data_IF_780980396881
#
_entry.id   IF_780980396881
#
_cell.length_a   1.000
_cell.length_b   1.000
_cell.length_c   1.000
_cell.angle_alpha   90.00
_cell.angle_beta   90.00
_cell.angle_gamma   90.00
#
_symmetry.space_group_name_H-M   'P 1'
#
loop_
_entity.id
_entity.type
_entity.pdbx_description
1 polymer ?
#
# COMPACT_ATOMS: atom_id res chain seq x y z
N UNK A 1 12.34 -61.49 17.44
CA UNK A 1 12.66 -59.95 18.46
C UNK A 1 13.65 -59.45 17.32
N UNK A 2 14.56 -60.04 16.17
CA UNK A 2 15.50 -58.99 15.59
C UNK A 2 14.46 -58.36 14.35
N UNK A 3 13.68 -58.63 13.65
CA UNK A 3 12.56 -58.10 13.23
C UNK A 3 12.17 -56.46 13.45
N UNK A 4 11.53 -56.47 14.40
CA UNK A 4 10.94 -55.65 14.78
C UNK A 4 11.86 -53.87 15.70
N UNK A 5 12.89 -54.31 16.10
CA UNK A 5 14.23 -53.47 16.20
C UNK A 5 15.15 -52.64 15.04
N UNK A 6 14.33 -53.60 13.96
CA UNK A 6 14.99 -52.48 12.88
C UNK A 6 14.03 -51.52 12.35
N UNK A 7 12.53 -52.52 12.23
CA UNK A 7 11.64 -51.88 12.05
C UNK A 7 11.12 -50.54 12.68
N UNK A 8 11.20 -50.67 14.18
CA UNK A 8 11.24 -49.63 14.92
C UNK A 8 12.43 -48.50 14.27
N UNK A 9 13.62 -48.91 14.42
CA UNK A 9 14.83 -48.00 13.61
C UNK A 9 14.37 -47.38 12.46
N UNK A 10 13.71 -48.15 11.52
CA UNK A 10 13.83 -47.46 10.21
C UNK A 10 12.29 -46.17 9.97
N UNK A 11 11.46 -46.81 10.84
CA UNK A 11 10.52 -45.59 11.62
C UNK A 11 10.94 -44.26 11.95
N UNK A 12 11.91 -44.39 12.82
CA UNK A 12 12.52 -43.11 13.55
C UNK A 12 12.99 -42.03 13.04
N UNK A 13 13.76 -43.28 11.85
CA UNK A 13 14.78 -42.03 10.69
C UNK A 13 13.67 -41.72 9.82
N UNK A 14 12.25 -42.00 9.41
CA UNK A 14 11.93 -41.47 8.77
C UNK A 14 10.79 -40.46 9.19
N UNK A 15 10.12 -40.56 10.36
CA UNK A 15 9.86 -39.16 10.76
C UNK A 15 11.15 -38.04 11.45
N UNK A 16 12.15 -38.57 11.80
CA UNK A 16 13.03 -37.06 11.69
C UNK A 16 13.38 -36.99 10.47
N UNK A 17 13.39 -37.42 8.95
CA UNK A 17 13.25 -36.62 7.64
C UNK A 17 12.01 -36.19 7.25
N UNK A 18 10.81 -36.63 7.95
CA UNK A 18 9.66 -35.58 7.34
C UNK A 18 9.60 -34.43 8.15
N UNK A 19 9.90 -34.52 9.67
CA UNK A 19 10.48 -33.10 10.32
C UNK A 19 11.50 -32.10 9.91
N UNK A 20 12.82 -32.91 9.15
CA UNK A 20 13.58 -32.28 8.65
C UNK A 20 12.74 -31.24 7.87
N UNK A 21 12.03 -31.97 6.64
CA UNK A 21 11.20 -31.42 5.25
C UNK A 21 10.41 -30.30 5.71
N UNK A 22 9.14 -30.98 6.71
CA UNK A 22 8.52 -29.87 6.87
C UNK A 22 9.15 -28.40 7.72
N UNK A 23 10.09 -28.40 8.24
CA UNK A 23 11.08 -27.59 8.78
C UNK A 23 11.61 -26.93 7.94
N UNK A 24 12.23 -27.30 6.83
CA UNK A 24 13.24 -26.84 5.62
C UNK A 24 11.62 -26.24 4.60
N UNK A 25 10.61 -26.93 4.43
CA UNK A 25 9.78 -26.02 3.69
C UNK A 25 8.97 -25.22 4.41
N UNK A 26 8.96 -25.62 5.42
CA UNK A 26 8.60 -23.94 5.99
C UNK A 26 9.54 -22.68 6.52
N UNK A 27 10.60 -23.12 6.58
CA UNK A 27 11.78 -21.80 6.36
C UNK A 27 12.15 -21.57 4.76
N UNK A 28 11.94 -22.35 3.87
CA UNK A 28 11.60 -21.43 2.36
C UNK A 28 10.23 -21.42 2.54
N UNK A 29 9.05 -21.73 2.79
CA UNK A 29 7.90 -20.46 2.75
C UNK A 29 8.00 -19.19 3.38
N UNK A 30 8.78 -18.88 4.54
CA UNK A 30 8.73 -18.10 5.38
C UNK A 30 10.23 -17.35 4.67
N UNK A 31 11.01 -17.84 3.71
CA UNK A 31 12.02 -16.85 2.83
C UNK A 31 11.52 -16.12 1.61
N UNK A 32 10.34 -17.27 1.10
CA UNK A 32 9.47 -15.84 0.06
C UNK A 32 8.60 -15.21 0.24
N UNK A 33 8.41 -14.89 1.47
CA UNK A 33 7.20 -13.99 2.42
C UNK A 33 8.59 -12.76 3.17
N UNK A 34 9.56 -12.85 3.35
CA UNK A 34 10.87 -12.25 4.28
C UNK A 34 11.81 -11.55 3.39
N UNK A 35 11.73 -10.85 2.85
CA UNK A 35 13.19 -10.63 2.49
C UNK A 35 13.68 -9.14 2.71
N UNK A 36 14.13 -8.30 3.91
CA UNK A 36 14.64 -7.67 4.22
C UNK A 36 15.78 -7.00 3.99
N UNK A 37 16.44 -7.20 2.69
CA UNK A 37 17.80 -6.77 2.69
C UNK A 37 18.30 -5.99 2.73
N UNK A 38 19.45 -5.68 3.90
CA UNK A 38 20.35 -4.86 3.93
C UNK A 38 20.64 -3.78 2.99
N UNK A 39 20.61 -2.16 3.24
CA UNK A 39 21.37 -1.42 2.32
C UNK A 39 22.77 -1.51 2.87
N UNK A 40 23.68 -1.40 1.86
CA UNK A 40 24.86 -1.73 1.89
C UNK A 40 25.68 -0.49 1.43
N UNK A 41 26.14 0.83 2.20
CA UNK A 41 26.71 1.85 2.39
C UNK A 41 27.87 1.40 2.13
N UNK A 42 28.24 1.32 0.70
CA UNK A 42 29.68 1.87 0.55
C UNK A 42 30.24 2.97 1.23
N UNK A 43 31.15 3.36 2.16
CA UNK A 43 32.02 4.64 2.50
C UNK A 43 33.57 3.93 2.49
N UNK A 44 33.85 4.88 1.65
CA UNK A 44 35.42 5.06 1.05
C UNK A 44 36.32 4.97 2.22
N UNK A 45 37.11 4.03 2.35
CA UNK A 45 38.34 4.24 3.83
C UNK A 45 39.25 3.17 3.24
N UNK A 46 40.50 3.65 3.18
CA UNK A 46 41.88 2.54 2.67
C UNK A 46 42.38 2.42 3.88
N UNK A 47 43.12 0.82 4.46
CA UNK A 47 44.50 0.71 4.50
C UNK A 47 44.43 -0.39 5.09
N UNK A 48 45.74 -1.11 4.60
CA UNK A 48 46.57 -2.14 5.53
C UNK A 48 46.46 -3.83 5.20
N UNK A 49 47.51 -3.93 3.91
CA UNK A 49 47.79 -5.44 4.61
C UNK A 49 47.45 -6.59 4.46
N UNK A 50 47.46 -7.11 2.91
CA UNK A 50 48.12 -8.87 2.96
C UNK A 50 48.18 -9.76 4.04
N UNK A 51 47.72 -10.96 3.48
CA UNK A 51 48.26 -12.23 3.75
C UNK A 51 47.63 -13.23 2.92
N UNK A 52 48.35 -13.65 1.99
CA UNK A 52 48.19 -15.50 1.60
C UNK A 52 47.48 -16.18 2.06
N UNK A 53 47.11 -16.99 1.72
CA UNK A 53 46.91 -18.12 0.22
C UNK A 53 46.08 -18.90 0.13
N UNK A 54 45.08 -19.18 -0.71
CA UNK A 54 45.13 -20.60 -1.34
C UNK A 54 43.78 -20.92 -2.66
N UNK A 55 44.07 -20.90 -3.50
CA UNK A 55 43.34 -21.80 -4.87
C UNK A 55 42.77 -23.36 -4.05
N UNK A 56 41.76 -23.39 -4.71
CA UNK A 56 41.50 -24.81 -5.23
C UNK A 56 40.53 -24.69 -6.45
N UNK A 57 40.91 -25.06 -7.66
CA UNK A 57 39.85 -25.29 -8.49
C UNK A 57 38.96 -26.15 -8.59
N UNK A 58 37.80 -25.90 -9.43
CA UNK A 58 37.25 -26.92 -9.61
C UNK A 58 36.32 -26.22 -10.98
N UNK A 59 36.72 -26.76 -12.18
CA UNK A 59 36.39 -26.01 -13.04
C UNK A 59 35.02 -27.11 -13.66
N UNK A 60 34.19 -27.05 -14.16
CA UNK A 60 32.49 -27.91 -14.74
C UNK A 60 31.37 -27.14 -15.16
N UNK A 61 31.58 -26.58 -16.09
CA UNK A 61 29.82 -26.70 -16.50
C UNK A 61 29.25 -25.39 -16.65
N UNK A 62 29.29 -24.45 -17.30
CA UNK A 62 28.06 -23.81 -18.12
C UNK A 62 29.34 -22.82 -19.25
N UNK A 63 28.70 -23.47 -20.37
CA UNK A 63 29.32 -22.96 -21.74
C UNK A 63 28.03 -23.66 -22.36
N UNK A 64 26.91 -22.67 -22.70
CA UNK A 64 25.57 -22.53 -23.65
C UNK A 64 25.11 -21.45 -23.28
N UNK A 65 24.84 -20.57 -23.78
CA UNK A 65 23.63 -19.84 -24.78
C UNK A 65 23.98 -18.40 -24.92
N UNK A 66 24.91 -18.63 -26.10
CA UNK A 66 25.34 -17.35 -27.60
C UNK A 66 25.18 -17.84 -28.52
N UNK A 67 24.43 -18.05 -29.24
CA UNK A 67 23.54 -18.34 -30.71
C UNK A 67 22.14 -18.07 -30.95
N UNK A 68 21.94 -16.87 -31.22
CA UNK A 68 20.68 -16.70 -32.16
C UNK A 68 20.56 -15.42 -32.14
N UNK A 69 20.81 -14.34 -32.80
CA UNK A 69 21.00 -13.25 -33.26
C UNK A 69 21.94 -12.90 -33.96
N UNK A 70 21.25 -13.29 -35.91
CA UNK A 70 22.03 -13.32 -36.89
C UNK A 70 21.01 -13.49 -37.92
N UNK A 71 20.23 -12.65 -38.53
CA UNK A 71 20.26 -12.49 -39.72
C UNK A 71 19.20 -10.78 -40.05
N UNK A 72 19.84 -10.17 -40.43
CA UNK A 72 19.37 -8.98 -41.04
C UNK A 72 19.83 -9.33 -42.92
N UNK A 73 18.86 -8.80 -43.02
CA UNK A 73 18.09 -8.83 -44.85
C UNK A 73 18.24 -7.16 -44.75
N UNK A 74 19.51 -6.81 -45.74
CA UNK A 74 19.75 -5.42 -46.43
C UNK A 74 19.39 -5.68 -47.93
N UNK A 75 18.84 -5.60 -48.98
CA UNK A 75 18.47 -4.91 -49.76
C UNK A 75 17.02 -4.20 -50.24
N UNK A 76 16.57 -3.30 -50.49
CA UNK A 76 17.10 -3.19 -51.97
C UNK A 76 16.68 -1.75 -51.82
N UNK A 77 17.66 -0.84 -52.89
CA UNK A 77 17.74 0.72 -53.01
C UNK A 77 16.22 1.58 -53.78
N UNK A 78 16.43 2.81 -52.75
CA UNK A 78 16.43 3.95 -53.82
C UNK A 78 15.31 3.90 -54.77
N UNK A 79 14.50 5.40 -54.73
CA UNK A 79 14.26 6.12 -55.92
C UNK A 79 13.49 7.46 -55.18
N UNK A 80 14.25 8.88 -55.47
CA UNK A 80 14.04 9.71 -55.00
C UNK A 80 13.19 10.27 -56.57
N UNK A 81 11.99 10.88 -56.01
CA UNK A 81 11.73 12.03 -57.57
C UNK A 81 10.87 12.96 -56.50
N UNK A 82 11.43 14.14 -57.22
CA UNK A 82 11.07 15.58 -57.31
C UNK A 82 9.35 15.52 -57.63
N UNK A 83 8.52 16.04 -57.56
CA UNK A 83 7.65 16.81 -57.90
C UNK A 83 7.17 18.15 -56.86
N UNK A 84 7.24 18.99 -57.87
CA UNK A 84 6.56 20.64 -56.92
C UNK A 84 5.56 20.97 -57.71
N UNK A 85 4.70 21.87 -56.95
CA UNK A 85 3.56 22.83 -57.76
C UNK A 85 2.00 22.24 -56.75
N UNK A 86 1.36 21.95 -56.34
CA UNK A 86 0.35 23.17 -56.45
C UNK A 86 -0.06 24.42 -55.23
N UNK A 87 -0.43 25.15 -55.01
CA UNK A 87 -1.57 25.72 -53.80
C UNK A 87 -2.79 25.24 -54.72
N UNK A 88 -3.92 25.00 -54.33
CA UNK A 88 -5.23 24.93 -54.17
C UNK A 88 -6.16 24.37 -52.63
N UNK A 89 -6.17 25.61 -52.33
CA UNK A 89 -7.33 25.13 -50.91
C UNK A 89 -8.74 24.49 -51.31
N UNK A 90 -9.45 23.88 -50.48
CA UNK A 90 -10.67 23.75 -49.95
C UNK A 90 -10.98 22.24 -48.94
N UNK A 91 -11.68 22.56 -47.91
CA UNK A 91 -12.35 21.60 -47.07
C UNK A 91 -11.94 21.34 -45.94
N UNK A 92 -12.62 21.71 -45.07
CA UNK A 92 -12.48 21.41 -43.46
C UNK A 92 -12.52 19.41 -43.60
N UNK A 93 -11.39 18.95 -42.89
CA UNK A 93 -11.90 17.58 -42.45
C UNK A 93 -12.02 17.16 -41.21
N UNK A 94 -13.05 17.36 -40.54
CA UNK A 94 -13.29 17.31 -39.21
C UNK A 94 -12.57 16.12 -38.32
N UNK A 95 -12.62 16.71 -36.96
CA UNK A 95 -12.59 15.98 -35.59
C UNK A 95 -11.89 14.83 -35.96
N UNK A 96 -10.42 14.20 -35.82
CA UNK A 96 -9.56 13.49 -35.53
C UNK A 96 -10.41 13.17 -34.24
N UNK A 97 -11.14 12.04 -33.53
CA UNK A 97 -11.75 11.55 -32.33
C UNK A 97 -10.54 11.50 -31.33
N UNK A 98 -10.30 12.28 -30.46
CA UNK A 98 -9.61 12.42 -29.63
C UNK A 98 -9.95 11.15 -29.01
N UNK A 99 -8.56 10.02 -28.62
CA UNK A 99 -8.65 8.37 -28.64
C UNK A 99 -9.03 9.47 -26.51
N UNK A 100 -10.31 7.71 -26.14
CA UNK A 100 -10.24 8.02 -25.11
C UNK A 100 -9.09 7.86 -24.12
N UNK A 101 -8.93 8.62 -23.13
CA UNK A 101 -7.86 8.32 -22.30
C UNK A 101 -8.40 7.18 -21.21
N UNK A 102 -7.85 6.52 -21.17
CA UNK A 102 -7.50 5.28 -20.24
C UNK A 102 -7.38 5.38 -19.29
N UNK A 103 -8.49 5.62 -18.31
CA UNK A 103 -8.29 5.78 -16.66
C UNK A 103 -8.87 4.60 -16.08
N UNK A 104 -8.86 4.56 -14.71
CA UNK A 104 -9.41 3.21 -13.90
C UNK A 104 -10.79 3.45 -14.16
N UNK A 105 -10.87 2.18 -14.29
CA UNK A 105 -12.56 1.85 -14.84
C UNK A 105 -13.50 1.52 -13.59
N UNK A 106 -13.93 2.30 -13.06
CA UNK A 106 -14.60 2.19 -11.60
C UNK A 106 -15.71 1.21 -11.46
N UNK A 107 -15.88 0.13 -12.57
CA UNK A 107 -16.53 -1.26 -12.50
C UNK A 107 -15.47 -2.45 -12.65
N UNK A 108 -14.13 -1.98 -12.46
CA UNK A 108 -13.50 -3.39 -11.91
C UNK A 108 -13.92 -4.39 -11.56
N UNK A 109 -13.62 -5.77 -11.60
CA UNK A 109 -14.12 -6.66 -10.74
C UNK A 109 -13.30 -7.65 -10.57
N UNK A 110 -13.08 -8.67 -9.79
CA UNK A 110 -12.04 -9.54 -10.10
C UNK A 110 -11.89 -10.26 -11.46
N UNK A 111 -12.79 -10.70 -12.46
CA UNK A 111 -12.68 -11.19 -13.88
C UNK A 111 -11.47 -10.27 -14.68
N UNK A 112 -11.14 -8.42 -13.89
CA UNK A 112 -10.26 -8.11 -14.67
C UNK A 112 -8.92 -7.95 -14.15
N UNK A 113 -8.49 -8.62 -13.22
CA UNK A 113 -7.37 -9.11 -12.41
C UNK A 113 -6.52 -10.21 -13.54
N UNK A 114 -5.08 -10.00 -13.47
CA UNK A 114 -4.58 -11.19 -13.95
C UNK A 114 -4.55 -12.81 -13.00
N UNK A 115 -4.70 -13.62 -14.12
CA UNK A 115 -4.82 -14.78 -13.58
C UNK A 115 -3.86 -15.35 -11.92
N UNK A 116 -2.97 -15.06 -11.90
CA UNK A 116 -2.07 -14.74 -10.50
C UNK A 116 -2.86 -14.30 -9.47
N UNK A 117 -3.05 -12.92 -9.66
CA UNK A 117 -4.24 -12.30 -8.45
C UNK A 117 -5.51 -12.77 -8.19
N UNK A 118 -6.41 -13.39 -9.77
CA UNK A 118 -7.54 -14.02 -9.26
C UNK A 118 -7.56 -15.33 -8.19
N UNK A 119 -6.39 -16.15 -8.26
CA UNK A 119 -5.71 -17.19 -7.16
C UNK A 119 -5.56 -16.38 -5.96
N UNK A 120 -4.59 -15.56 -6.02
CA UNK A 120 -4.28 -14.80 -4.77
C UNK A 120 -5.90 -14.55 -4.20
N UNK A 121 -6.07 -13.77 -4.83
CA UNK A 121 -7.63 -13.47 -3.84
C UNK A 121 -8.74 -14.61 -3.05
N UNK A 122 -8.89 -15.91 -4.48
CA UNK A 122 -9.57 -16.90 -3.77
C UNK A 122 -8.82 -17.43 -2.81
N UNK A 123 -7.37 -17.44 -2.35
CA UNK A 123 -6.81 -17.78 -1.47
C UNK A 123 -7.28 -17.11 0.15
N UNK A 124 -7.11 -15.99 -0.30
CA UNK A 124 -7.47 -15.19 0.98
C UNK A 124 -8.70 -15.30 1.69
N UNK A 125 -10.04 -15.61 0.66
CA UNK A 125 -11.24 -15.92 0.20
C UNK A 125 -11.53 -16.93 1.38
N UNK A 126 -10.66 -18.15 0.86
CA UNK A 126 -10.68 -18.99 1.77
C UNK A 126 -10.00 -19.06 3.07
N UNK A 127 -8.83 -18.70 3.68
CA UNK A 127 -8.34 -18.14 4.84
C UNK A 127 -9.03 -17.47 5.59
N UNK A 128 -10.15 -16.51 5.53
CA UNK A 128 -10.67 -15.82 6.00
C UNK A 128 -10.32 -15.59 7.88
N UNK A 129 -8.73 -14.93 7.53
CA UNK A 129 -8.03 -15.00 8.85
C UNK A 129 -8.51 -13.78 10.18
N UNK A 130 -9.18 -13.18 9.82
CA UNK A 130 -9.96 -12.35 11.04
C UNK A 130 -11.58 -12.76 11.05
N UNK A 131 -12.14 -14.01 10.70
CA UNK A 131 -13.12 -14.91 10.87
C UNK A 131 -14.42 -13.65 10.65
N UNK A 132 -14.56 -12.95 9.10
CA UNK A 132 -15.47 -12.50 8.29
C UNK A 132 -16.61 -12.80 7.95
N UNK A 133 -17.73 -12.81 8.80
CA UNK A 133 -19.18 -12.69 8.38
C UNK A 133 -19.96 -12.06 8.00
N UNK A 134 -19.93 -11.35 6.87
CA UNK A 134 -21.02 -10.14 6.23
C UNK A 134 -22.50 -10.52 6.42
N UNK A 135 -23.17 -10.34 7.21
CA UNK A 135 -24.57 -10.14 7.10
C UNK A 135 -25.56 -9.00 6.52
N UNK A 136 -24.87 -8.03 6.18
CA UNK A 136 -25.38 -6.47 5.42
C UNK A 136 -25.66 -7.12 3.91
N UNK A 137 -26.84 -6.17 3.14
CA UNK A 137 -27.23 -6.37 2.33
C UNK A 137 -26.40 -5.60 1.38
N UNK A 138 -25.69 -6.64 0.68
CA UNK A 138 -25.17 -6.02 -0.46
C UNK A 138 -26.24 -4.79 -1.50
N UNK A 139 -25.70 -4.30 -2.52
CA UNK A 139 -26.47 -3.46 -3.00
C UNK A 139 -26.71 -3.85 -4.12
N UNK A 140 -27.77 -3.94 -4.84
CA UNK A 140 -27.51 -4.81 -6.14
C UNK A 140 -27.30 -3.12 -7.65
N UNK A 141 -27.80 -2.26 -7.00
CA UNK A 141 -27.17 -1.14 -7.76
C UNK A 141 -26.19 -0.26 -6.80
N UNK A 142 -25.02 0.45 -8.12
CA UNK A 142 -24.18 1.70 -7.42
C UNK A 142 -25.03 2.66 -6.80
N UNK A 143 -24.88 2.85 -5.69
CA UNK A 143 -25.25 4.41 -5.31
C UNK A 143 -24.65 5.46 -5.88
N UNK A 144 -25.92 6.54 -5.70
CA UNK A 144 -25.30 7.79 -6.47
C UNK A 144 -23.94 8.29 -5.29
N UNK A 145 -22.90 9.04 -6.16
CA UNK A 145 -21.74 9.47 -5.33
C UNK A 145 -22.32 10.53 -4.13
N UNK A 146 -23.02 11.06 -4.13
CA UNK A 146 -23.45 11.76 -2.76
C UNK A 146 -24.15 10.88 -1.66
N UNK A 147 -25.02 9.66 -1.89
CA UNK A 147 -25.47 8.87 -1.31
C UNK A 147 -24.50 7.84 -0.79
N UNK A 148 -23.16 7.36 -1.64
CA UNK A 148 -21.87 6.88 -1.17
C UNK A 148 -21.52 7.93 -0.07
N UNK A 149 -21.23 9.03 -0.33
CA UNK A 149 -20.73 10.22 0.43
C UNK A 149 -20.93 10.28 2.06
N UNK A 150 -22.54 10.64 1.94
CA UNK A 150 -23.43 10.29 2.93
C UNK A 150 -22.79 8.75 3.93
N UNK A 151 -23.34 8.28 2.98
CA UNK A 151 -23.06 6.71 3.63
C UNK A 151 -21.66 6.35 4.53
N UNK A 152 -20.48 6.84 3.98
CA UNK A 152 -19.11 6.87 4.52
C UNK A 152 -19.32 7.74 5.88
N UNK A 153 -19.57 8.98 6.14
CA UNK A 153 -19.55 10.28 6.89
C UNK A 153 -20.18 9.77 7.85
N UNK A 154 -21.74 8.87 7.73
CA UNK A 154 -22.29 8.46 9.07
C UNK A 154 -21.91 7.19 9.38
N UNK A 155 -21.34 6.34 8.78
CA UNK A 155 -20.93 4.85 9.37
C UNK A 155 -19.81 4.79 9.82
N UNK A 156 -18.45 5.67 9.35
CA UNK A 156 -17.49 5.36 9.50
C UNK A 156 -16.74 6.45 10.62
N UNK A 157 -16.97 5.80 11.64
CA UNK A 157 -16.19 6.52 12.86
C UNK A 157 -14.96 6.40 13.22
N UNK A 158 -14.51 7.40 12.60
CA UNK A 158 -13.01 7.85 12.52
C UNK A 158 -12.52 8.34 14.01
N UNK A 159 -12.49 7.35 15.07
CA UNK A 159 -11.89 7.60 16.62
C UNK A 159 -10.07 7.19 16.72
N UNK A 160 -9.90 7.77 17.09
CA UNK A 160 -8.29 7.31 18.06
C UNK A 160 -8.83 6.71 19.21
N UNK A 161 -8.05 5.94 19.61
CA UNK A 161 -7.96 4.98 21.10
C UNK A 161 -7.72 6.36 22.14
N UNK A 162 -8.69 6.18 23.24
CA UNK A 162 -8.97 7.52 24.07
C UNK A 162 -8.47 6.89 25.33
N UNK A 163 -8.12 7.36 26.51
CA UNK A 163 -7.79 6.80 27.85
C UNK A 163 -9.10 6.52 28.41
N UNK A 164 -10.37 6.67 27.91
CA UNK A 164 -11.45 6.57 28.21
C UNK A 164 -11.95 4.62 27.86
N UNK A 165 -11.37 4.17 26.70
CA UNK A 165 -11.37 2.91 26.20
C UNK A 165 -10.80 2.52 26.90
N UNK A 166 -11.27 0.88 27.43
CA UNK A 166 -10.86 0.03 28.01
C UNK A 166 -10.01 -0.94 26.96
N UNK A 167 -8.84 -1.07 27.12
CA UNK A 167 -7.93 -1.47 28.53
C UNK A 167 -7.06 0.21 28.61
N UNK A 168 -7.40 0.65 28.13
CA UNK A 168 -6.48 1.99 28.12
C UNK A 168 -6.59 2.78 29.02
N UNK A 169 -7.64 2.79 29.91
CA UNK A 169 -8.10 3.51 31.02
C UNK A 169 -7.07 3.34 32.32
N UNK A 170 -6.24 2.20 32.19
CA UNK A 170 -5.79 1.88 33.42
C UNK A 170 -4.49 3.28 33.35
N UNK A 171 -4.23 3.53 34.75
CA UNK A 171 -2.93 4.38 35.17
C UNK A 171 -1.66 4.62 34.17
N UNK A 172 -1.12 2.78 33.93
CA UNK A 172 -0.10 2.24 32.79
C UNK A 172 -0.54 3.24 31.74
N UNK A 173 -1.31 3.20 30.91
CA UNK A 173 -1.46 3.49 29.61
C UNK A 173 -1.77 5.10 29.63
N UNK A 174 -2.43 5.35 30.84
CA UNK A 174 -2.29 7.58 30.88
C UNK A 174 -1.29 8.38 30.08
N UNK A 175 -0.27 7.89 30.65
CA UNK A 175 0.70 8.50 30.03
C UNK A 175 1.74 8.56 28.38
N UNK A 176 1.08 7.73 27.85
CA UNK A 176 1.33 6.68 26.47
C UNK A 176 0.60 7.95 25.35
N UNK A 177 -1.14 7.97 26.02
CA UNK A 177 -1.80 8.53 24.81
C UNK A 177 -1.58 9.94 24.86
N UNK A 178 -2.01 10.71 24.02
CA UNK A 178 -2.66 11.48 23.62
C UNK A 178 -3.46 12.44 24.42
N UNK A 179 -3.37 13.35 24.77
CA UNK A 179 -4.13 13.98 26.27
C UNK A 179 -5.31 14.94 24.92
N UNK A 180 -5.36 15.30 23.73
CA UNK A 180 -6.00 16.00 22.48
C UNK A 180 -6.39 14.85 22.02
N UNK A 181 -7.27 14.90 21.71
CA UNK A 181 -8.30 14.28 20.00
C UNK A 181 -7.72 14.69 18.97
N UNK A 182 -7.34 14.09 17.79
CA UNK A 182 -6.87 14.43 16.37
C UNK A 182 -7.11 15.77 16.36
N UNK A 183 -8.61 15.73 15.99
CA UNK A 183 -9.39 16.69 15.30
C UNK A 183 -8.34 18.08 15.99
N UNK A 184 -8.66 18.40 17.51
CA UNK A 184 -7.79 19.24 18.69
C UNK A 184 -6.92 19.47 18.20
N UNK A 185 -5.52 18.53 17.72
CA UNK A 185 -4.71 18.91 17.56
C UNK A 185 -4.01 19.34 16.65
N UNK A 186 -4.95 18.60 15.18
CA UNK A 186 -4.93 19.54 13.70
C UNK A 186 -5.42 20.69 13.71
N UNK A 187 -6.53 20.94 14.32
CA UNK A 187 -7.67 21.97 13.83
C UNK A 187 -8.46 21.69 12.41
N UNK A 188 -8.97 22.39 12.08
CA UNK A 188 -9.57 22.89 10.79
C UNK A 188 -8.29 22.86 9.18
N UNK A 189 -8.58 21.90 8.45
CA UNK A 189 -7.61 22.09 7.40
C UNK A 189 -8.59 22.57 6.21
N UNK A 190 -7.90 23.38 5.30
CA UNK A 190 -8.52 23.55 4.04
C UNK A 190 -8.54 22.41 3.23
N UNK A 191 -7.72 22.61 2.34
CA UNK A 191 -7.06 22.02 1.22
C UNK A 191 -6.18 20.42 1.59
N UNK A 192 -5.97 19.41 1.78
CA UNK A 192 -5.55 18.09 1.75
C UNK A 192 -5.05 17.57 0.90
N UNK A 193 -3.07 16.76 0.87
CA UNK A 193 -3.01 15.77 0.11
C UNK A 193 -2.79 14.55 0.71
N UNK A 194 -3.19 13.48 0.08
CA UNK A 194 -2.72 12.41 0.55
C UNK A 194 -2.14 11.61 -0.89
N UNK A 195 -0.66 11.54 -0.28
CA UNK A 195 0.15 10.91 -0.90
C UNK A 195 0.42 9.41 -0.90
N UNK A 196 0.10 8.51 -1.63
CA UNK A 196 0.56 7.27 -1.96
C UNK A 196 1.59 6.89 -2.13
N UNK A 197 2.00 5.57 -1.88
CA UNK A 197 3.63 5.27 -2.06
C UNK A 197 3.83 4.68 -3.22
N UNK A 198 3.11 4.42 -4.23
CA UNK A 198 3.26 3.68 -5.50
C UNK A 198 4.69 4.11 -6.24
N UNK A 199 5.00 3.28 -6.97
CA UNK A 199 5.71 3.51 -8.10
C UNK A 199 5.86 4.51 -9.47
N UNK A 200 4.44 4.71 -9.87
CA UNK A 200 4.55 5.51 -10.89
C UNK A 200 4.37 7.74 -9.84
N UNK A 201 4.69 7.19 -8.74
CA UNK A 201 4.98 8.81 -8.34
C UNK A 201 6.67 9.49 -8.86
N UNK A 202 7.38 8.13 -9.46
CA UNK A 202 8.72 8.03 -10.18
C UNK A 202 8.86 9.51 -11.35
N UNK A 203 9.12 10.24 -11.20
CA UNK A 203 9.72 10.88 -12.41
C UNK A 203 7.80 12.07 -12.06
N UNK A 204 7.28 12.09 -11.99
CA UNK A 204 5.97 12.81 -11.82
C UNK A 204 5.87 14.44 -11.84
N UNK A 205 6.69 14.90 -11.20
CA UNK A 205 7.21 16.26 -10.61
C UNK A 205 6.11 17.00 -9.71
N UNK A 206 5.49 15.94 -9.36
CA UNK A 206 4.31 16.42 -8.39
C UNK A 206 4.43 17.75 -6.61
N UNK A 207 6.13 17.36 -6.85
CA UNK A 207 6.15 17.71 -5.04
C UNK A 207 5.77 19.48 -5.33
N UNK A 208 5.85 20.59 -6.11
CA UNK A 208 5.22 21.60 -5.92
C UNK A 208 3.69 21.98 -5.48
N UNK A 209 3.30 20.72 -5.92
CA UNK A 209 1.46 20.72 -6.09
C UNK A 209 1.20 20.30 -4.63
N UNK A 210 2.19 18.80 -4.07
CA UNK A 210 1.70 18.57 -3.29
C UNK A 210 2.16 19.48 -2.03
N UNK A 211 2.98 20.13 -2.11
CA UNK A 211 3.60 20.97 -1.06
C UNK A 211 2.83 22.42 -1.03
N UNK A 212 1.89 22.67 -1.69
CA UNK A 212 1.11 23.46 -1.69
C UNK A 212 -0.20 23.59 -0.97
N UNK A 213 -0.67 22.32 -0.39
CA UNK A 213 -1.52 21.78 0.34
C UNK A 213 -1.53 22.44 1.57
N UNK A 214 -2.63 22.25 2.80
CA UNK A 214 -2.42 22.61 4.12
C UNK A 214 -1.90 21.56 4.86
N UNK A 215 -2.50 20.21 4.94
CA UNK A 215 -1.61 19.05 5.37
C UNK A 215 -1.43 18.12 4.04
N UNK A 216 -0.38 17.17 4.61
CA UNK A 216 0.48 16.00 3.54
C UNK A 216 0.09 14.64 4.67
N UNK A 217 -0.56 13.71 4.43
CA UNK A 217 -0.64 12.28 4.89
C UNK A 217 0.22 11.66 3.96
N UNK A 218 1.02 10.99 4.90
CA UNK A 218 2.30 10.19 4.15
C UNK A 218 2.12 8.92 4.52
N UNK A 219 2.25 7.51 4.37
CA UNK A 219 2.42 6.05 4.82
C UNK A 219 3.65 5.65 5.08
N UNK A 220 3.66 4.21 5.81
CA UNK A 220 4.85 3.63 6.28
C UNK A 220 5.90 4.11 6.62
N UNK A 221 6.91 3.44 5.76
CA UNK A 221 8.31 4.23 5.84
C UNK A 221 8.80 5.10 4.69
N UNK A 222 7.38 5.62 3.59
CA UNK A 222 7.48 6.61 2.57
C UNK A 222 8.66 7.55 3.01
N UNK A 223 9.55 7.70 2.41
CA UNK A 223 11.06 8.85 2.67
C UNK A 223 10.29 9.85 1.81
N UNK A 224 10.74 11.81 2.39
CA UNK A 224 10.98 12.59 1.13
C UNK A 224 11.97 13.24 0.82
N UNK A 225 13.25 12.66 1.37
CA UNK A 225 14.51 12.67 1.20
C UNK A 225 15.01 12.07 0.44
N UNK A 226 15.09 12.64 -1.01
CA UNK A 226 15.47 12.07 -2.34
C UNK A 226 14.93 12.02 -3.34
N UNK A 227 13.61 12.35 -3.03
CA UNK A 227 12.30 12.33 -3.96
C UNK A 227 11.65 13.45 -3.68
N UNK A 228 11.93 14.69 -3.40
CA UNK A 228 11.20 16.00 -3.25
C UNK A 228 10.44 16.30 -4.25
N UNK A 229 11.01 16.50 -5.52
CA UNK A 229 10.57 16.62 -7.22
C UNK A 229 9.20 16.01 -7.70
N UNK A 230 9.29 14.78 -6.55
CA UNK A 230 8.06 13.80 -7.41
C UNK A 230 7.23 13.72 -6.23
N UNK A 231 7.48 13.98 -4.77
CA UNK A 231 6.52 13.32 -3.35
C UNK A 231 6.44 14.68 -2.69
N UNK A 232 7.53 15.79 -3.23
CA UNK A 232 7.16 17.38 -2.27
C UNK A 232 8.09 16.94 -0.76
N UNK A 233 7.95 17.48 0.33
CA UNK A 233 8.96 17.38 1.20
C UNK A 233 7.95 17.58 2.58
N UNK A 234 6.58 18.15 2.51
CA UNK A 234 5.65 18.17 3.44
C UNK A 234 5.06 16.77 4.15
N UNK A 235 5.28 16.18 5.45
CA UNK A 235 4.40 15.81 5.98
C UNK A 235 4.01 16.15 7.21
N UNK A 236 2.89 15.92 7.49
CA UNK A 236 2.13 16.40 8.44
C UNK A 236 1.05 15.51 9.80
N UNK A 237 0.80 14.64 8.46
CA UNK A 237 0.75 13.22 9.27
C UNK A 237 1.08 12.26 8.35
N UNK A 238 1.62 11.11 9.55
CA UNK A 238 1.79 9.55 8.78
C UNK A 238 1.12 8.91 9.55
N UNK A 239 0.39 7.81 8.65
CA UNK A 239 -0.21 6.84 8.91
C UNK A 239 0.60 5.11 8.50
N UNK A 240 0.67 4.85 9.66
CA UNK A 240 1.25 3.60 9.66
C UNK A 240 1.09 2.07 10.25
N UNK A 241 0.71 0.64 9.77
CA UNK A 241 0.75 -0.19 9.88
C UNK A 241 1.56 -0.95 11.16
N UNK A 242 0.68 -1.67 12.04
CA UNK A 242 1.16 -2.20 13.50
C UNK A 242 2.48 -3.44 13.04
N UNK A 243 2.85 -3.98 11.97
CA UNK A 243 3.90 -4.50 11.78
C UNK A 243 5.03 -3.66 11.13
N UNK A 244 5.05 -2.29 10.30
CA UNK A 244 5.80 -1.64 10.25
C UNK A 244 6.86 -1.49 12.37
N UNK A 245 5.68 -0.83 12.85
CA UNK A 245 6.08 -0.45 14.46
C UNK A 245 6.80 -2.03 15.29
N UNK A 246 6.65 -2.87 14.50
CA UNK A 246 7.09 -4.04 15.53
C UNK A 246 7.99 -4.94 14.82
N UNK A 247 8.29 -4.96 13.42
CA UNK A 247 9.17 -6.13 12.71
C UNK A 247 10.04 -5.28 12.36
N UNK A 248 9.90 -3.48 12.36
CA UNK A 248 11.09 -2.73 11.57
C UNK A 248 11.54 -1.71 13.23
N UNK A 249 10.92 -2.13 14.04
CA UNK A 249 10.92 -1.44 15.57
C UNK A 249 12.49 -0.62 15.31
N UNK A 250 13.48 -1.09 15.27
CA UNK A 250 14.86 -0.66 15.45
C UNK A 250 15.25 0.83 14.28
N UNK A 251 14.57 0.28 13.02
CA UNK A 251 14.50 1.66 12.14
C UNK A 251 13.67 2.23 12.22
N UNK A 252 12.44 2.48 12.80
CA UNK A 252 10.99 2.83 13.33
C UNK A 252 11.31 3.89 14.26
N UNK A 253 12.16 3.44 15.52
CA UNK A 253 12.82 4.05 16.45
C UNK A 253 13.87 5.19 16.18
N UNK A 254 14.65 4.78 15.43
CA UNK A 254 15.94 5.85 14.84
C UNK A 254 16.05 6.71 13.82
N UNK A 255 15.15 6.14 12.60
CA UNK A 255 15.02 6.99 11.61
C UNK A 255 14.33 8.62 11.62
N UNK A 256 14.87 9.46 11.52
CA UNK A 256 14.35 10.62 11.65
C UNK A 256 12.91 11.10 10.63
N UNK A 257 12.71 10.36 9.75
CA UNK A 257 11.18 10.87 9.24
C UNK A 257 9.85 10.22 9.86
N UNK A 258 10.36 9.56 11.19
CA UNK A 258 8.99 9.43 11.66
C UNK A 258 9.10 10.56 12.93
N UNK A 259 9.84 11.20 13.13
CA UNK A 259 10.09 12.22 14.23
C UNK A 259 9.20 13.38 13.64
N UNK A 260 8.19 13.45 12.42
CA UNK A 260 7.84 14.56 11.73
C UNK A 260 6.19 14.52 11.72
N UNK A 261 5.83 15.54 12.11
CA UNK A 261 4.39 15.84 12.11
C UNK A 261 3.89 14.69 13.38
N UNK A 262 2.23 14.43 12.80
CA UNK A 262 1.31 13.49 13.86
C UNK A 262 1.59 12.22 13.04
N UNK A 263 1.74 11.01 13.91
CA UNK A 263 1.81 9.74 13.80
C UNK A 263 0.69 9.09 13.99
N UNK A 264 0.08 8.34 13.48
CA UNK A 264 -1.21 7.24 13.71
C UNK A 264 -0.51 5.87 13.26
N UNK A 265 -0.46 4.71 14.27
CA UNK A 265 -0.40 3.53 13.99
C UNK A 265 -1.48 3.04 13.76
N UNK A 266 -1.96 1.66 13.25
CA UNK A 266 -3.49 0.67 13.32
C UNK A 266 -2.59 -0.58 13.02
N UNK A 267 -3.79 -1.24 13.70
CA UNK A 267 -3.71 -2.99 13.61
C UNK A 267 -5.26 -3.55 13.41
N UNK A 268 -5.10 -4.86 12.44
CA UNK A 268 -6.39 -5.34 11.74
C UNK A 268 -6.28 -6.28 13.27
N UNK A 269 -7.92 -5.83 13.40
CA UNK A 269 -8.40 -6.64 14.53
C UNK A 269 -9.65 -7.69 13.94
N UNK A 270 -9.53 -9.16 14.74
CA UNK A 270 -10.46 -9.85 14.24
C UNK A 270 -11.83 -8.78 13.75
N UNK A 271 -12.84 -9.71 13.21
CA UNK A 271 -13.40 -8.98 12.78
C UNK A 271 -14.86 -8.62 13.85
N UNK A 272 -15.02 -7.25 13.40
CA UNK A 272 -16.28 -6.64 14.85
C UNK A 272 -15.92 -6.68 16.07
N UNK A 273 -14.86 -7.26 16.41
CA UNK A 273 -14.02 -7.71 17.94
C UNK A 273 -14.04 -6.49 18.77
N UNK A 274 -14.54 -6.33 20.13
CA UNK A 274 -14.34 -5.16 21.19
C UNK A 274 -13.06 -4.90 21.55
N UNK A 275 -12.62 -3.55 21.67
CA UNK A 275 -11.25 -2.98 21.88
C UNK A 275 -10.27 -3.84 23.21
N UNK A 276 -10.72 -5.14 24.13
CA UNK A 276 -10.78 -5.36 24.74
C UNK A 276 -10.23 -7.20 24.61
N UNK A 277 -10.62 -7.16 23.44
CA UNK A 277 -10.36 -8.47 22.50
C UNK A 277 -9.54 -8.22 21.95
N UNK A 278 -9.31 -7.42 20.96
CA UNK A 278 -8.33 -7.06 19.99
C UNK A 278 -6.63 -6.79 20.82
N UNK A 279 -6.99 -6.15 22.02
CA UNK A 279 -5.82 -5.71 22.88
C UNK A 279 -5.35 -6.70 23.40
N UNK A 280 -6.08 -8.08 23.51
CA UNK A 280 -5.56 -9.14 24.12
C UNK A 280 -4.76 -10.17 23.12
N UNK A 281 -4.95 -10.05 21.51
CA UNK A 281 -4.84 -10.43 20.86
C UNK A 281 -4.39 -9.53 19.26
N UNK A 282 -3.41 -8.23 19.58
CA UNK A 282 -3.71 -7.66 18.39
C UNK A 282 -2.84 -8.43 16.88
N UNK A 283 -2.73 -8.21 15.96
CA UNK A 283 -1.91 -9.08 14.85
C UNK A 283 -0.95 -8.85 14.52
N UNK A 284 -0.23 -7.41 15.22
CA UNK A 284 1.08 -7.34 15.96
C UNK A 284 1.31 -6.80 17.02
N UNK A 285 2.23 -7.27 18.05
CA UNK A 285 2.34 -6.33 19.18
C UNK A 285 2.95 -5.37 18.94
N UNK A 286 2.51 -4.29 18.96
CA UNK A 286 3.01 -2.68 18.71
C UNK A 286 2.99 -1.60 20.25
N UNK A 287 2.35 -2.65 21.03
CA UNK A 287 2.10 -1.43 21.74
C UNK A 287 3.38 -1.39 23.04
N UNK A 288 4.17 -2.19 22.89
CA UNK A 288 5.85 -2.02 23.56
C UNK A 288 6.40 -1.33 22.92
N UNK A 289 6.57 -1.27 21.41
CA UNK A 289 7.34 -0.17 20.89
C UNK A 289 6.34 1.18 20.77
N UNK A 290 5.73 1.07 20.79
CA UNK A 290 4.31 2.24 20.88
C UNK A 290 5.33 3.21 22.52
N UNK A 291 5.08 2.12 23.28
CA UNK A 291 5.33 3.03 24.43
C UNK A 291 6.76 3.45 24.66
N UNK A 292 8.07 2.96 23.82
CA UNK A 292 9.02 2.75 24.13
C UNK A 292 9.39 4.31 22.70
N UNK A 293 8.67 4.91 21.75
CA UNK A 293 8.42 5.43 20.98
C UNK A 293 8.18 6.78 21.56
N UNK A 294 6.75 6.92 22.63
CA UNK A 294 6.53 7.79 23.34
C UNK A 294 7.02 8.26 24.39
N UNK A 295 8.29 7.65 25.08
CA UNK A 295 9.16 7.71 26.11
C UNK A 295 10.19 8.94 25.54
N UNK A 296 10.46 8.29 24.13
CA UNK A 296 11.82 8.71 23.29
C UNK A 296 11.01 10.59 23.13
N UNK A 297 10.12 10.58 22.44
CA UNK A 297 9.25 11.77 21.52
C UNK A 297 7.92 12.24 22.36
N UNK A 298 8.12 12.37 23.63
CA UNK A 298 6.94 12.75 24.18
C UNK A 298 5.54 13.66 24.09
N UNK A 299 6.76 14.88 23.40
CA UNK A 299 5.69 16.06 22.58
C UNK A 299 5.43 15.88 21.31
N UNK A 300 5.57 14.68 20.88
CA UNK A 300 5.12 14.40 19.28
C UNK A 300 3.69 13.46 19.49
N UNK A 301 2.40 13.97 18.79
CA UNK A 301 1.14 13.22 18.95
C UNK A 301 1.49 12.18 18.02
N UNK A 302 1.02 10.86 18.53
CA UNK A 302 1.07 9.64 18.24
C UNK A 302 -0.05 9.14 18.68
N UNK A 303 -0.88 8.40 17.70
CA UNK A 303 -2.29 8.08 17.70
C UNK A 303 -2.19 6.63 17.82
N UNK A 304 -3.30 5.75 18.40
CA UNK A 304 -3.32 4.28 18.02
C UNK A 304 -4.88 4.68 16.98
N UNK A 305 -5.51 4.17 15.79
CA UNK A 305 -6.48 4.21 15.50
C UNK A 305 -7.37 3.34 15.99
N UNK A 306 -8.39 3.30 16.58
CA UNK A 306 -9.69 2.31 16.89
C UNK A 306 -10.11 0.78 15.91
N UNK A 307 -9.89 0.18 16.43
CA UNK A 307 -9.83 -1.09 15.18
C UNK A 307 -11.31 -1.24 14.74
N UNK A 308 -12.67 -0.74 15.34
CA UNK A 308 -13.71 -1.08 14.51
C UNK A 308 -14.07 0.22 13.67
N UNK A 309 -12.73 0.77 13.06
CA UNK A 309 -12.96 1.90 11.72
C UNK A 309 -13.20 1.34 10.52
N UNK A 310 -11.87 0.12 10.44
CA UNK A 310 -11.28 -0.60 9.52
C UNK A 310 -12.15 -1.43 8.58
N UNK A 311 -13.26 -1.78 9.76
CA UNK A 311 -14.48 -2.82 10.02
C UNK A 311 -15.43 -1.93 9.37
N UNK A 312 -15.93 -1.15 9.87
CA UNK A 312 -17.07 -0.28 9.20
C UNK A 312 -16.73 0.21 8.27
N UNK A 313 -15.53 0.62 7.55
CA UNK A 313 -15.28 1.12 6.12
C UNK A 313 -15.26 -0.25 5.13
N UNK A 314 -14.83 -1.52 5.57
CA UNK A 314 -14.98 -2.67 4.77
C UNK A 314 -16.47 -3.18 4.81
N UNK A 315 -17.32 -2.79 5.98
CA UNK A 315 -18.96 -3.08 5.51
C UNK A 315 -19.37 -2.39 4.31
N UNK A 316 -19.09 -0.96 4.44
CA UNK A 316 -18.89 -0.28 3.09
C UNK A 316 -18.74 -0.29 1.57
N UNK A 317 -17.21 -1.12 1.56
CA UNK A 317 -16.80 -1.35 0.52
C UNK A 317 -17.15 -3.31 0.04
N UNK A 318 -17.57 -3.89 1.07
CA UNK A 318 -18.52 -4.68 0.59
C UNK A 318 -20.14 -4.22 0.09
N UNK A 319 -20.61 -3.76 0.69
CA UNK A 319 -22.12 -3.31 0.80
C UNK A 319 -21.95 -2.91 -0.84
N UNK A 320 -21.19 -1.79 -1.23
CA UNK A 320 -21.07 -1.45 -2.86
C UNK A 320 -20.02 -2.38 -3.31
N UNK A 321 -19.77 -3.50 -3.43
CA UNK A 321 -19.15 -4.29 -4.54
C UNK A 321 -20.40 -5.60 -5.18
N UNK A 322 -19.98 -5.30 -6.17
CA UNK A 322 -20.70 -6.69 -7.15
C UNK A 322 -20.54 -7.86 -6.35
N UNK A 323 -19.40 -8.08 -6.02
CA UNK A 323 -18.55 -9.57 -5.71
C UNK A 323 -18.70 -9.69 -4.02
N UNK A 324 -18.15 -10.57 -3.29
CA UNK A 324 -17.40 -10.66 -2.27
C UNK A 324 -16.24 -9.94 -2.38
N UNK A 325 -15.55 -9.15 -1.58
CA UNK A 325 -14.13 -8.69 -1.65
C UNK A 325 -13.29 -9.62 -0.33
N UNK A 326 -12.16 -8.99 -0.34
CA UNK A 326 -10.94 -9.60 0.67
C UNK A 326 -11.75 -9.54 1.52
N UNK A 327 -11.67 -10.55 2.71
CA UNK A 327 -11.89 -10.56 4.32
C UNK A 327 -10.70 -10.07 4.90
N UNK A 328 -10.03 -9.05 4.22
CA UNK A 328 -9.00 -8.48 4.96
C UNK A 328 -9.37 -6.90 4.65
N UNK A 329 -8.86 -6.01 5.95
CA UNK A 329 -9.30 -4.50 6.39
C UNK A 329 -8.67 -4.37 4.78
N UNK A 330 -9.14 -2.92 4.89
CA UNK A 330 -8.95 -1.73 3.77
C UNK A 330 -7.52 -1.58 3.59
N UNK A 331 -6.83 -0.89 2.95
CA UNK A 331 -5.26 -0.66 2.73
C UNK A 331 -5.10 0.63 3.35
N UNK A 332 -4.19 0.49 3.67
CA UNK A 332 -3.43 2.24 4.98
C UNK A 332 -3.83 3.59 3.60
N UNK A 333 -3.84 3.19 2.21
CA UNK A 333 -4.30 4.04 1.71
C UNK A 333 -5.37 4.71 1.90
N UNK A 334 -6.87 3.35 1.83
CA UNK A 334 -8.00 4.12 2.14
C UNK A 334 -8.40 4.28 3.35
N UNK A 335 -7.63 3.95 4.35
CA UNK A 335 -8.26 4.06 5.73
C UNK A 335 -7.52 6.11 5.92
N UNK A 336 -6.34 6.09 4.94
CA UNK A 336 -6.19 7.51 4.94
C UNK A 336 -6.79 8.38 4.51
N UNK A 337 -7.41 8.07 3.14
CA UNK A 337 -8.05 8.82 2.60
C UNK A 337 -9.45 9.51 3.48
N UNK A 338 -9.77 8.47 4.12
CA UNK A 338 -11.60 8.87 4.86
C UNK A 338 -10.85 9.22 5.95
N UNK A 339 -9.64 9.64 6.66
CA UNK A 339 -9.21 10.04 7.80
C UNK A 339 -9.04 11.63 7.22
N UNK A 340 -8.28 12.04 6.27
CA UNK A 340 -8.18 13.34 5.49
C UNK A 340 -9.77 13.71 5.30
N UNK A 341 -10.40 12.91 4.77
CA UNK A 341 -11.46 13.64 4.62
C UNK A 341 -12.55 13.70 5.62
N UNK A 342 -12.54 13.40 6.93
CA UNK A 342 -12.57 13.89 8.49
C UNK A 342 -12.22 14.78 8.71
N UNK A 343 -11.18 15.32 8.25
CA UNK A 343 -10.18 16.84 9.09
C UNK A 343 -10.27 17.71 8.18
N UNK A 344 -10.28 17.37 6.60
CA UNK A 344 -10.08 18.77 5.64
C UNK A 344 -11.45 18.84 5.25
N UNK A 345 -11.52 20.09 4.29
CA UNK A 345 -12.74 21.02 3.15
C UNK A 345 -12.45 19.93 1.90
N UNK A 346 -11.18 19.55 1.37
CA UNK A 346 -11.40 18.85 0.49
C UNK A 346 -9.66 17.98 0.10
N UNK A 347 -9.65 17.14 -0.54
CA UNK A 347 -8.65 15.85 -0.10
C UNK A 347 -8.19 15.43 -1.93
N UNK A 348 -7.12 16.16 -1.95
CA UNK A 348 -6.33 15.47 -3.39
C UNK A 348 -5.52 14.45 -2.94
N UNK A 349 -5.93 13.06 -3.60
CA UNK A 349 -5.08 12.01 -3.77
C UNK A 349 -4.23 11.69 -4.78
N UNK A 350 -2.78 11.63 -4.50
CA UNK A 350 -2.05 11.48 -6.00
C UNK A 350 -1.82 9.47 -5.86
N UNK A 351 -1.72 9.38 -6.77
CA UNK A 351 -1.22 7.77 -7.21
C UNK A 351 -1.79 6.74 -6.46
N UNK A 352 -2.86 6.81 -5.99
CA UNK A 352 -4.02 5.75 -5.51
C UNK A 352 -4.62 5.54 -6.73
N UNK A 353 -5.08 5.99 -7.48
CA UNK A 353 -5.37 5.65 -8.78
C UNK A 353 -4.64 6.02 -9.81
N UNK A 354 -3.97 5.11 -11.12
CA UNK A 354 -2.91 5.07 -10.95
C UNK A 354 -2.57 6.04 -12.43
N UNK A 355 -2.00 6.71 -12.66
CA UNK A 355 -1.67 7.79 -13.94
C UNK A 355 -1.25 7.19 -15.01
N UNK A 356 -1.08 7.77 -15.68
CA UNK A 356 -0.53 7.01 -17.55
C UNK A 356 0.87 6.62 -17.26
N UNK A 357 1.64 6.98 -16.00
CA UNK A 357 3.22 6.34 -15.05
C UNK A 357 2.87 5.09 -14.81
N UNK A 358 1.62 4.24 -14.68
CA UNK A 358 1.40 3.18 -14.14
C UNK A 358 2.63 2.11 -14.38
N UNK A 359 3.10 1.62 -13.83
CA UNK A 359 4.13 0.96 -13.57
C UNK A 359 3.93 -0.61 -12.33
N UNK A 360 4.79 -1.92 -12.49
CA UNK A 360 4.77 -2.72 -11.45
C UNK A 360 5.89 -2.54 -10.41
N UNK A 361 6.59 -1.55 -10.75
CA UNK A 361 7.38 -0.74 -9.46
C UNK A 361 6.70 -0.81 -8.45
N UNK A 362 6.36 -1.51 -7.62
CA UNK A 362 5.70 -1.08 -6.13
C UNK A 362 6.18 0.01 -5.37
N UNK A 363 6.78 0.34 -5.23
CA UNK A 363 6.65 1.84 -4.17
C UNK A 363 8.02 2.64 -5.22
N UNK A 364 7.95 3.90 -4.92
CA UNK A 364 8.88 5.15 -5.50
C UNK A 364 9.91 4.80 -5.24
N UNK A 365 10.31 4.30 -3.76
CA UNK A 365 11.44 4.44 -3.28
C UNK A 365 12.24 3.15 -2.74
N UNK A 366 11.83 1.76 -3.30
CA UNK A 366 11.98 0.60 -4.12
C UNK A 366 12.28 0.23 -5.20
N UNK A 367 12.81 -0.34 -5.35
CA UNK A 367 13.30 -1.72 -6.92
C UNK A 367 12.46 -2.76 -7.57
N UNK A 368 11.59 -3.56 -6.53
CA UNK A 368 10.88 -4.75 -6.73
C UNK A 368 9.35 -3.94 -7.60
N UNK A 369 9.35 -5.22 -7.97
CA UNK A 369 8.31 -5.40 -8.80
C UNK A 369 6.91 -6.35 -8.60
N UNK A 370 6.24 -5.83 -8.19
CA UNK A 370 4.64 -6.05 -7.88
C UNK A 370 3.64 -5.56 -8.44
N UNK A 371 2.89 -6.18 -9.21
CA UNK A 371 1.63 -5.61 -9.53
C UNK A 371 0.76 -6.03 -8.88
N UNK A 372 0.42 -6.82 -7.45
CA UNK A 372 -0.12 -6.29 -6.58
C UNK A 372 -0.44 -5.60 -5.72
N UNK A 373 0.70 -4.60 -5.34
CA UNK A 373 1.09 -3.34 -4.79
C UNK A 373 -0.36 -2.06 -5.61
N UNK A 374 -0.36 -2.55 -6.71
CA UNK A 374 -1.15 -1.10 -7.85
C UNK A 374 -2.61 -2.31 -7.85
N UNK A 375 -2.62 -3.41 -8.15
CA UNK A 375 -4.50 -4.00 -8.32
C UNK A 375 -4.92 -4.79 -6.91
N UNK A 376 -4.34 -4.87 -5.89
CA UNK A 376 -4.53 -5.61 -4.47
C UNK A 376 -4.27 -6.91 -4.68
N UNK A 377 -3.75 -7.35 -3.32
CA UNK A 377 -3.56 -8.78 -3.19
C UNK A 377 -4.23 -9.53 -1.54
N UNK A 378 -3.77 -8.75 -0.31
CA UNK A 378 -4.03 -8.45 0.70
C UNK A 378 -5.02 -7.85 0.95
N UNK A 379 -5.34 -6.62 0.81
CA UNK A 379 -6.18 -5.38 0.75
C UNK A 379 -7.14 -5.84 -0.29
N UNK A 380 -8.49 -5.16 -0.46
CA UNK A 380 -9.61 -4.90 -1.17
C UNK A 380 -9.48 -3.94 -2.17
N UNK A 381 -7.75 -3.73 -2.42
CA UNK A 381 -7.55 -3.05 -2.69
C UNK A 381 -8.50 -2.64 -4.17
N UNK A 382 -8.60 -3.33 -5.77
CA UNK A 382 -8.87 -2.95 -6.69
C UNK A 382 -10.58 -2.25 -6.29
N UNK A 383 -11.55 -2.64 -5.34
CA UNK A 383 -12.48 -2.40 -4.97
C UNK A 383 -12.46 -0.92 -4.21
N UNK A 384 -11.66 -1.08 -4.03
CA UNK A 384 -11.28 0.83 -2.77
C UNK A 384 -10.93 1.65 -4.06
N UNK A 385 -10.31 1.45 -5.04
CA UNK A 385 -10.00 2.35 -6.01
C UNK A 385 -11.26 2.48 -7.04
N UNK A 386 -12.14 1.31 -7.25
CA UNK A 386 -13.51 1.73 -7.69
C UNK A 386 -14.10 2.42 -6.98
N UNK A 387 -14.29 2.67 -5.79
CA UNK A 387 -14.98 3.58 -4.65
C UNK A 387 -14.32 4.86 -4.79
N UNK A 388 -13.44 4.84 -4.89
CA UNK A 388 -12.25 6.64 -4.69
C UNK A 388 -12.50 6.51 -6.20
N UNK A 389 -12.46 6.40 -7.39
CA UNK A 389 -13.08 6.91 -8.49
C UNK A 389 -14.80 6.99 -9.14
N UNK A 390 -15.58 6.71 -8.08
CA UNK A 390 -16.90 6.44 -8.21
C UNK A 390 -17.24 8.20 -7.68
N UNK A 391 -16.41 8.33 -6.24
CA UNK A 391 -16.36 9.51 -5.51
C UNK A 391 -15.64 11.12 -5.97
N UNK A 392 -15.01 10.24 -7.02
CA UNK A 392 -14.22 11.78 -7.63
C UNK A 392 -14.61 12.78 -8.34
N UNK A 393 -14.48 14.10 -7.89
CA UNK A 393 -15.32 15.15 -8.34
C UNK A 393 -13.82 15.98 -9.14
N UNK A 394 -13.06 15.45 -9.89
CA UNK A 394 -11.86 15.98 -10.54
C UNK A 394 -12.18 15.24 -12.15
N UNK A 395 -10.98 15.86 -13.05
CA UNK A 395 -11.76 14.99 -14.22
C UNK A 395 -11.02 13.69 -14.94
N UNK A 396 -11.43 12.98 -16.16
CA UNK A 396 -10.28 11.89 -16.27
C UNK A 396 -8.85 12.54 -16.76
N UNK A 397 -8.65 13.25 -16.84
CA UNK A 397 -7.08 14.23 -17.69
C UNK A 397 -6.60 14.35 -16.24
N UNK A 398 -7.08 14.83 -14.90
CA UNK A 398 -6.46 14.74 -13.37
C UNK A 398 -5.68 13.75 -13.32
N UNK A 399 -6.58 12.38 -13.85
CA UNK A 399 -6.30 10.82 -12.96
C UNK A 399 -5.57 10.69 -14.18
N UNK A 400 -5.28 10.76 -15.64
CA UNK A 400 -4.38 10.39 -16.63
C UNK A 400 -2.99 10.91 -16.83
N UNK A 401 -3.21 12.41 -16.35
CA UNK A 401 -1.82 13.39 -16.16
C UNK A 401 -0.82 13.24 -14.63
N UNK A 402 -1.88 13.37 -13.75
CA UNK A 402 -1.09 13.55 -12.52
C UNK A 402 -1.49 12.32 -11.71
N UNK A 403 -2.35 11.37 -11.84
CA UNK A 403 -2.66 10.20 -10.99
C UNK A 403 -3.59 10.46 -9.91
N UNK A 404 -4.25 12.40 -10.09
CA UNK A 404 -4.76 12.90 -9.04
C UNK A 404 -6.09 12.50 -9.05
N UNK A 405 -6.99 12.34 -7.58
CA UNK A 405 -8.27 12.50 -7.58
C UNK A 405 -9.01 13.54 -6.66
N UNK A 406 -9.87 14.28 -6.85
CA UNK A 406 -10.22 15.47 -5.80
C UNK A 406 -11.66 14.87 -5.11
N UNK A 407 -11.48 14.68 -4.21
CA UNK A 407 -12.73 14.23 -2.95
C UNK A 407 -13.13 15.07 -1.95
N UNK A 408 -14.85 15.40 -1.76
CA UNK A 408 -14.91 16.39 -0.58
C UNK A 408 -14.57 15.93 0.85
N UNK A 409 -14.04 16.98 1.65
CA UNK A 409 -14.28 16.65 3.33
C UNK A 409 -15.48 16.15 3.21
N UNK A 410 -16.03 15.11 4.29
CA UNK A 410 -17.57 15.00 5.15
C UNK A 410 -17.84 16.46 5.90
N UNK A 411 -17.20 17.34 5.96
CA UNK A 411 -17.93 18.86 6.15
C UNK A 411 -18.78 19.91 5.36
N UNK A 412 -18.53 18.86 4.10
CA UNK A 412 -19.01 19.61 2.97
C UNK A 412 -19.55 19.09 2.43
N UNK A 413 -20.14 17.11 2.76
CA UNK A 413 -21.35 16.76 2.31
C UNK A 413 -22.63 16.83 2.53
N UNK A 414 -23.59 16.79 2.08
CA UNK A 414 -25.17 17.37 2.12
C UNK A 414 -25.87 15.87 2.15
N UNK A 415 -26.42 15.59 3.54
CA UNK A 415 -27.40 14.44 3.83
C UNK A 415 -28.21 15.19 4.41
#
# INVERSE_FOLDING_TARGET
MVHINVLKKFMCVLVVILVALTVCLWKETRRSYYNPFKVENNDLQGHGSSEKLNTVKSQGLFREAASELGQISKTWLSTHEKVKGTISGTAEKSKKAAGSLKVWDKDSSSKNLIPRLQKVRKNYLAMNKYNVTYNGKMNATKLSPEKLLCQLRDRVNVTMIQGSDGPFSTSEWQQYLPGKSLSETVGHLGHCAVVSSAGSLKSSRLGQEIDSHDAVLRFNGAPTNGFEDDVGQKTTIRLMNSQLVTVEEQRFLKEALYNTGILIVWDPAPYHAEIHEWYRKPDYKFFESYKVYRRIHPEQPFYILNPKMQWQLWDILQENSLEHIQPNPPSSGMLGIVIMMTLCDEVDVYEFLPSKRQTDICHYYQKFHDHACTMGAYHPLLFEKNLVKHMNQGTDEDIYTHGKVTLPGFRKVHC
#
